data_IF_665660505109
#
_entry.id   IF_665660505109
#
_cell.length_a   1.000
_cell.length_b   1.000
_cell.length_c   1.000
_cell.angle_alpha   90.00
_cell.angle_beta   90.00
_cell.angle_gamma   90.00
#
_symmetry.space_group_name_H-M   'P 1'
#
loop_
_entity.id
_entity.type
_entity.pdbx_description
1 polymer ?
#
# COMPACT_ATOMS: atom_id res chain seq x y z
N UNK A 1 -32.43 -38.75 -27.34
CA UNK A 1 -32.13 -37.57 -26.18
C UNK A 1 -31.52 -37.89 -25.00
N UNK A 2 -30.40 -37.48 -25.31
CA UNK A 2 -29.17 -37.17 -24.33
C UNK A 2 -28.50 -35.66 -24.00
N UNK A 3 -29.25 -36.13 -22.64
CA UNK A 3 -28.77 -34.33 -22.02
C UNK A 3 -27.18 -34.14 -21.58
N UNK A 4 -25.98 -33.36 -22.03
CA UNK A 4 -24.66 -33.93 -21.76
C UNK A 4 -24.97 -32.16 -21.01
N UNK A 5 -25.31 -32.09 -19.73
CA UNK A 5 -24.42 -30.64 -18.99
C UNK A 5 -23.23 -30.62 -19.25
N UNK A 6 -22.33 -29.75 -19.94
CA UNK A 6 -21.16 -29.40 -19.90
C UNK A 6 -21.13 -28.51 -18.51
N UNK A 7 -20.77 -28.58 -17.67
CA UNK A 7 -19.80 -28.18 -16.55
C UNK A 7 -18.88 -27.15 -17.24
N UNK A 8 -19.40 -26.04 -17.60
CA UNK A 8 -18.45 -25.06 -18.43
C UNK A 8 -17.34 -24.37 -17.02
N UNK A 9 -16.40 -25.18 -16.28
CA UNK A 9 -15.43 -24.24 -15.50
C UNK A 9 -15.06 -23.64 -16.62
N UNK A 10 -14.82 -22.50 -16.12
CA UNK A 10 -14.14 -21.08 -16.61
C UNK A 10 -12.66 -21.34 -16.45
N UNK A 11 -12.23 -21.73 -17.57
CA UNK A 11 -10.87 -22.20 -18.32
C UNK A 11 -9.79 -21.31 -17.39
N UNK A 12 -9.90 -21.30 -16.57
CA UNK A 12 -8.83 -20.32 -15.53
C UNK A 12 -7.21 -20.21 -16.11
N UNK A 13 -6.95 -21.28 -16.54
CA UNK A 13 -5.23 -21.76 -16.66
C UNK A 13 -5.23 -21.50 -18.75
N UNK A 14 -5.91 -20.69 -19.05
CA UNK A 14 -5.77 -20.77 -20.95
C UNK A 14 -5.38 -19.72 -21.39
N UNK A 15 -5.08 -18.72 -20.49
CA UNK A 15 -4.43 -17.03 -20.94
C UNK A 15 -4.12 -16.50 -19.79
N UNK A 16 -2.93 -16.54 -19.76
CA UNK A 16 -1.98 -15.53 -18.57
C UNK A 16 -1.54 -14.72 -19.01
N UNK A 17 -1.32 -13.92 -20.30
CA UNK A 17 -1.34 -13.28 -21.11
C UNK A 17 -1.86 -11.79 -20.76
N UNK A 18 -4.07 -12.43 -21.09
CA UNK A 18 -4.66 -11.62 -21.65
C UNK A 18 -5.72 -10.78 -21.03
N UNK A 19 -5.37 -11.47 -19.37
CA UNK A 19 -6.52 -10.53 -18.39
C UNK A 19 -5.76 -9.54 -17.62
N UNK A 20 -4.68 -9.24 -17.64
CA UNK A 20 -3.59 -8.86 -16.93
C UNK A 20 -2.99 -7.98 -17.52
N UNK A 21 -3.23 -7.30 -18.91
CA UNK A 21 -2.57 -6.52 -19.26
C UNK A 21 -4.04 -5.23 -19.58
N UNK A 22 -5.22 -5.49 -18.61
CA UNK A 22 -5.44 -4.21 -18.11
C UNK A 22 -5.11 -3.10 -17.32
N UNK A 23 -5.05 -2.19 -17.89
CA UNK A 23 -4.42 -0.53 -17.48
C UNK A 23 -4.80 -0.23 -15.72
N UNK A 24 -5.07 -1.35 -15.06
CA UNK A 24 -6.41 -0.60 -13.71
C UNK A 24 -5.41 -1.39 -12.80
N UNK A 25 -4.53 -1.68 -12.98
CA UNK A 25 -3.22 -2.02 -11.28
C UNK A 25 -2.06 -1.02 -11.40
N UNK A 26 -2.44 -0.17 -10.37
CA UNK A 26 -1.66 1.46 -9.99
C UNK A 26 -0.40 1.32 -9.64
N UNK A 27 0.19 -0.12 -9.48
CA UNK A 27 1.58 -0.48 -9.43
C UNK A 27 2.37 -1.34 -10.95
N UNK A 28 1.97 -1.41 -11.73
CA UNK A 28 2.16 -1.90 -12.65
C UNK A 28 3.23 -3.05 -13.08
N UNK A 29 3.29 -3.71 -12.13
CA UNK A 29 3.82 -5.09 -11.69
C UNK A 29 3.05 -5.76 -11.01
N UNK A 30 3.42 -7.27 -11.47
CA UNK A 30 3.22 -8.41 -10.57
C UNK A 30 3.53 -8.69 -9.12
N UNK A 31 2.52 -9.28 -8.06
CA UNK A 31 2.60 -9.11 -6.65
C UNK A 31 2.60 -11.12 -6.57
N UNK A 32 3.73 -11.93 -6.92
CA UNK A 32 3.37 -13.09 -6.92
C UNK A 32 4.09 -14.11 -5.65
N UNK A 33 4.45 -13.00 -4.66
CA UNK A 33 5.14 -13.54 -3.42
C UNK A 33 4.89 -13.05 -2.36
N UNK A 34 3.91 -12.64 -2.40
CA UNK A 34 3.25 -11.38 -0.95
C UNK A 34 2.50 -11.99 0.19
N UNK A 35 2.75 -13.20 0.32
CA UNK A 35 1.72 -14.08 1.36
C UNK A 35 2.90 -13.72 2.38
N UNK A 36 4.10 -13.06 2.38
CA UNK A 36 5.21 -13.10 3.65
C UNK A 36 4.77 -12.13 4.04
N UNK A 37 4.22 -11.17 3.55
CA UNK A 37 4.02 -9.65 4.05
C UNK A 37 2.91 -9.23 3.94
N UNK A 38 1.69 -9.84 3.17
CA UNK A 38 0.20 -9.39 3.48
C UNK A 38 -0.80 -10.35 3.36
N UNK A 39 -0.30 -11.97 4.10
CA UNK A 39 -1.44 -12.52 4.84
C UNK A 39 -1.70 -12.04 6.32
N UNK A 40 -2.44 -12.29 6.41
CA UNK A 40 -3.09 -12.53 7.89
C UNK A 40 -2.15 -12.68 9.27
N UNK A 41 -1.50 -13.74 9.19
CA UNK A 41 -0.89 -14.06 9.94
C UNK A 41 0.53 -13.81 9.61
N UNK A 42 0.94 -12.97 8.86
CA UNK A 42 2.32 -11.57 8.54
C UNK A 42 1.86 -11.25 9.15
N UNK A 43 0.71 -10.43 8.39
CA UNK A 43 0.53 -9.11 9.38
C UNK A 43 0.23 -8.69 10.56
N UNK A 44 -0.53 -9.84 11.43
CA UNK A 44 -0.06 -9.93 13.11
C UNK A 44 1.15 -10.24 13.20
N UNK A 45 2.17 -11.02 12.51
CA UNK A 45 3.44 -11.43 13.17
C UNK A 45 4.33 -9.91 12.99
N UNK A 46 4.19 -9.28 11.72
CA UNK A 46 5.16 -7.48 11.94
C UNK A 46 4.37 -6.92 12.61
N UNK A 47 3.28 -7.09 12.58
CA UNK A 47 2.69 -5.83 13.49
C UNK A 47 3.46 -5.99 14.85
N UNK A 48 2.86 -7.19 15.59
CA UNK A 48 3.61 -7.52 16.76
C UNK A 48 4.91 -7.16 16.80
N UNK A 49 6.07 -7.77 15.87
CA UNK A 49 7.25 -7.44 16.25
C UNK A 49 7.62 -5.58 16.25
N UNK A 50 6.83 -5.17 15.55
CA UNK A 50 7.23 -3.60 15.19
C UNK A 50 6.54 -3.32 16.95
N UNK A 51 5.66 -3.62 17.65
CA UNK A 51 4.95 -3.36 18.81
C UNK A 51 5.72 -3.49 19.82
N UNK A 52 6.57 -5.26 19.90
CA UNK A 52 7.57 -5.45 20.94
C UNK A 52 8.95 -4.52 21.14
N UNK A 53 9.34 -3.12 19.91
CA UNK A 53 10.24 -2.33 19.77
C UNK A 53 9.77 -1.19 20.74
N UNK A 54 8.88 -1.58 21.36
CA UNK A 54 8.23 -0.36 22.37
C UNK A 54 7.49 -1.00 23.58
N UNK A 55 7.74 -1.80 24.03
CA UNK A 55 7.65 -3.08 25.01
C UNK A 55 7.55 -2.40 26.35
N UNK A 56 8.92 -1.58 26.82
CA UNK A 56 8.85 -0.96 28.08
C UNK A 56 7.46 -0.05 27.95
N UNK A 57 6.91 0.71 27.04
CA UNK A 57 5.93 1.93 26.97
C UNK A 57 4.42 1.05 26.45
N UNK A 58 3.96 -0.29 27.43
CA UNK A 58 2.73 -0.67 26.81
C UNK A 58 1.63 -0.09 25.98
N UNK A 59 1.78 1.31 26.27
CA UNK A 59 0.59 2.05 25.31
C UNK A 59 1.04 2.71 23.92
N UNK A 60 2.42 2.54 24.15
CA UNK A 60 2.87 2.90 22.79
C UNK A 60 2.87 1.87 22.20
N UNK A 61 3.58 0.42 22.50
CA UNK A 61 3.67 -0.54 22.09
C UNK A 61 1.68 -1.61 21.51
N UNK A 62 0.48 -1.09 21.99
CA UNK A 62 -0.44 -1.08 21.72
C UNK A 62 -0.73 -0.61 20.57
N UNK A 63 -0.21 1.05 20.61
CA UNK A 63 -0.79 1.80 19.34
C UNK A 63 -0.04 1.36 18.13
N UNK A 64 1.45 1.10 18.76
CA UNK A 64 2.11 0.44 17.57
C UNK A 64 1.56 -0.85 16.44
N UNK A 65 1.33 -1.38 17.27
CA UNK A 65 0.54 -2.52 17.02
C UNK A 65 -0.91 -2.38 16.61
N UNK A 66 -1.57 -1.68 16.89
CA UNK A 66 -2.94 -1.57 15.88
C UNK A 66 -2.66 -0.57 15.15
N UNK A 67 -1.88 0.64 14.83
CA UNK A 67 -1.65 1.39 13.56
C UNK A 67 -0.62 0.37 12.34
N UNK A 68 0.07 -0.46 12.86
CA UNK A 68 0.58 -1.77 11.72
C UNK A 68 -0.24 -1.98 11.00
N UNK A 69 -1.18 -3.05 11.98
CA UNK A 69 -2.04 -4.06 11.96
C UNK A 69 -3.09 -3.28 11.08
N UNK A 70 -3.23 -1.66 11.36
CA UNK A 70 -4.73 -1.47 10.59
C UNK A 70 -4.54 -0.82 8.92
N UNK A 71 -3.05 -1.24 8.51
CA UNK A 71 -2.89 -1.61 7.32
C UNK A 71 -3.59 -2.68 6.83
N UNK A 72 -3.70 -3.91 7.08
CA UNK A 72 -4.30 -4.98 6.57
C UNK A 72 -5.42 -5.14 6.35
N UNK A 73 -5.89 -4.55 7.50
CA UNK A 73 -7.76 -3.91 7.42
C UNK A 73 -8.26 -3.02 6.47
N UNK A 74 -7.05 -2.23 6.36
CA UNK A 74 -7.80 -0.87 4.67
C UNK A 74 -7.16 -2.05 3.85
N UNK A 75 -6.42 -2.99 3.33
CA UNK A 75 -6.37 -3.61 2.29
C UNK A 75 -7.65 -4.66 2.10
N UNK A 76 -7.82 -5.22 3.33
CA UNK A 76 -8.80 -6.16 2.72
C UNK A 76 -10.07 -5.98 2.04
N UNK A 77 -10.72 -4.91 2.07
CA UNK A 77 -11.80 -4.45 1.09
C UNK A 77 -11.01 -4.11 -0.27
N UNK A 78 -10.25 -3.40 -0.24
CA UNK A 78 -9.72 -2.98 -1.69
C UNK A 78 -8.59 -4.07 -2.28
N UNK A 79 -7.85 -4.95 -1.94
CA UNK A 79 -6.94 -6.12 -2.34
C UNK A 79 -8.59 -7.30 -3.42
N UNK A 80 -7.40 -7.80 -4.53
CA UNK A 80 -8.44 -8.40 -5.29
C UNK A 80 -8.70 -10.28 -5.29
N UNK A 81 -8.88 -10.51 -3.99
CA UNK A 81 -8.79 -11.79 -2.95
C UNK A 81 -7.85 -12.48 -4.07
N UNK A 82 -6.46 -11.56 -3.19
CA UNK A 82 -4.98 -12.19 -3.12
C UNK A 82 -4.76 -12.00 -1.60
N UNK A 83 -5.05 -11.54 -0.60
CA UNK A 83 -4.67 -11.51 0.44
C UNK A 83 -4.75 -12.89 1.05
N UNK A 84 -3.56 -14.04 1.09
CA UNK A 84 -3.81 -15.13 1.92
C UNK A 84 -4.04 -15.13 3.58
N UNK A 85 -4.38 -16.26 4.05
CA UNK A 85 -4.66 -16.42 5.55
C UNK A 85 -3.44 -16.72 6.43
N UNK A 86 -2.51 -17.36 5.89
CA UNK A 86 -1.38 -17.56 6.31
C UNK A 86 -0.46 -17.70 4.72
N UNK A 87 1.05 -17.74 4.97
CA UNK A 87 1.71 -17.83 3.62
C UNK A 87 1.63 -19.68 3.09
N UNK A 88 1.46 -19.77 2.08
CA UNK A 88 0.65 -20.38 0.87
C UNK A 88 -0.41 -21.20 1.04
N UNK A 89 -1.60 -20.50 1.81
CA UNK A 89 -3.02 -20.25 2.28
C UNK A 89 -3.67 -20.91 1.01
N UNK A 90 -4.26 -22.19 0.28
CA UNK A 90 -5.34 -21.82 -0.61
C UNK A 90 -6.45 -21.15 0.41
N UNK A 91 -6.63 -20.51 1.33
CA UNK A 91 -7.80 -19.50 1.73
C UNK A 91 -7.18 -17.86 1.41
N UNK A 92 -7.88 -17.55 0.41
CA UNK A 92 -7.51 -15.98 -0.12
C UNK A 92 -8.93 -15.39 0.78
N UNK A 93 -8.26 -14.05 0.65
CA UNK A 93 -9.70 -12.38 0.63
C UNK A 93 -9.52 -11.92 -0.18
N UNK A 94 -10.39 -10.73 0.01
CA UNK A 94 -10.26 -9.34 -0.94
C UNK A 94 -11.66 -8.95 -1.05
N UNK A 95 -12.06 -8.32 -1.42
CA UNK A 95 -13.12 -7.60 -2.46
C UNK A 95 -13.02 -7.09 -3.40
N UNK A 96 -11.84 -6.62 -3.62
CA UNK A 96 -11.55 -6.37 -5.70
C UNK A 96 -11.84 -4.93 -5.22
N UNK A 97 -11.96 -3.91 -4.47
CA UNK A 97 -12.60 -2.32 -4.56
C UNK A 97 -11.70 -1.89 -5.22
N UNK A 98 -10.08 -1.83 -5.65
CA UNK A 98 -9.02 -1.29 -6.57
C UNK A 98 -9.87 -1.39 -7.86
N UNK A 99 -9.72 -2.62 -8.49
CA UNK A 99 -10.31 -2.77 -9.60
C UNK A 99 -11.51 -2.10 -10.11
N UNK A 100 -12.88 -2.12 -9.22
CA UNK A 100 -13.99 -1.95 -9.27
C UNK A 100 -14.16 -0.60 -9.26
N UNK A 101 -13.19 0.52 -8.52
CA UNK A 101 -13.48 1.71 -8.56
C UNK A 101 -12.09 2.31 -9.42
N UNK A 102 -11.07 2.10 -9.85
CA UNK A 102 -10.54 2.56 -10.64
C UNK A 102 -9.92 3.86 -10.26
N UNK A 103 -9.79 4.38 -11.01
CA UNK A 103 -9.71 6.47 -10.51
C UNK A 103 -10.53 6.72 -9.37
N UNK A 104 -11.61 5.81 -9.21
CA UNK A 104 -12.06 6.89 -7.90
C UNK A 104 -11.46 5.66 -6.33
N UNK A 105 -10.76 5.25 -6.76
CA UNK A 105 -10.18 4.27 -5.36
C UNK A 105 -8.86 5.76 -4.84
N UNK A 106 -8.26 5.95 -5.95
CA UNK A 106 -7.29 7.11 -5.87
C UNK A 106 -7.59 8.25 -5.33
N UNK A 107 -8.59 8.49 -5.71
CA UNK A 107 -9.45 9.98 -5.31
C UNK A 107 -10.10 9.98 -3.64
N UNK A 108 -10.58 8.33 -3.23
CA UNK A 108 -11.22 7.98 -2.00
C UNK A 108 -9.37 7.96 -0.99
N UNK A 109 -8.52 7.29 -1.16
CA UNK A 109 -7.01 7.74 -0.81
C UNK A 109 -6.29 8.80 -0.44
N UNK A 110 -7.02 9.99 -1.46
CA UNK A 110 -6.31 11.01 -1.47
C UNK A 110 -7.31 12.05 -0.38
N UNK A 111 -8.73 11.41 -0.12
CA UNK A 111 -9.85 12.12 0.40
C UNK A 111 -9.13 12.09 2.14
N UNK A 112 -8.71 10.62 2.09
CA UNK A 112 -8.38 9.63 3.88
C UNK A 112 -7.18 10.31 3.95
N UNK A 113 -6.15 10.70 3.07
CA UNK A 113 -4.82 11.17 3.77
C UNK A 113 -4.79 12.41 3.80
N UNK A 114 -5.84 13.39 2.99
CA UNK A 114 -6.53 14.56 3.27
C UNK A 114 -6.55 14.88 4.62
N UNK A 115 -7.44 14.49 4.89
CA UNK A 115 -8.15 14.40 6.53
C UNK A 115 -6.88 13.64 7.19
N UNK A 116 -5.86 13.24 7.23
CA UNK A 116 -4.97 12.72 8.08
C UNK A 116 -4.29 13.79 8.18
N UNK A 117 -3.90 14.03 6.92
CA UNK A 117 -2.78 15.35 7.18
C UNK A 117 -3.31 17.01 8.10
N UNK A 118 -4.50 17.03 7.77
CA UNK A 118 -5.22 18.22 7.93
C UNK A 118 -5.32 17.84 9.76
N UNK A 119 -5.93 16.56 10.01
CA UNK A 119 -5.72 16.33 11.62
C UNK A 119 -4.41 16.57 12.27
N UNK A 120 -3.09 15.97 11.25
CA UNK A 120 -2.31 16.31 11.91
C UNK A 120 -1.63 17.75 12.14
N UNK A 121 -1.95 18.45 10.51
CA UNK A 121 -1.76 19.43 11.16
C UNK A 121 -1.85 20.80 11.87
N UNK A 122 -3.57 20.38 12.65
CA UNK A 122 -4.40 21.18 13.79
C UNK A 122 -3.42 20.33 14.95
N UNK A 123 -3.29 19.61 15.18
CA UNK A 123 -2.10 18.94 16.28
C UNK A 123 -0.69 19.57 16.71
N UNK A 124 -0.51 19.36 14.94
CA UNK A 124 1.06 20.09 15.38
C UNK A 124 1.11 21.56 15.72
N UNK A 125 -0.14 22.59 15.39
CA UNK A 125 -0.09 24.08 15.30
C UNK A 125 -0.09 24.33 16.73
N UNK A 126 -0.79 23.66 17.03
CA UNK A 126 -0.84 23.57 18.73
C UNK A 126 0.35 23.36 19.88
N UNK A 127 1.23 22.58 18.64
CA UNK A 127 2.63 22.83 19.92
C UNK A 127 3.87 23.53 18.48
N UNK A 128 3.25 24.84 18.17
CA UNK A 128 3.93 25.47 17.12
C UNK A 128 5.18 24.88 16.14
N UNK A 129 4.68 23.67 16.10
CA UNK A 129 5.02 22.53 14.82
C UNK A 129 5.14 23.17 13.22
N UNK A 130 5.55 23.64 12.47
CA UNK A 130 4.58 23.79 11.13
C UNK A 130 5.26 22.45 10.15
N UNK A 131 3.91 22.53 9.79
CA UNK A 131 3.87 21.09 8.95
C UNK A 131 3.90 21.44 7.25
N UNK A 132 4.10 22.59 7.07
CA UNK A 132 4.03 23.66 5.52
C UNK A 132 4.90 21.74 4.87
N UNK A 133 6.14 21.82 5.05
CA UNK A 133 6.86 21.09 4.04
C UNK A 133 6.50 20.03 4.24
N UNK A 134 6.36 18.85 5.37
CA UNK A 134 6.04 17.68 5.44
C UNK A 134 4.33 17.52 4.64
N UNK A 135 3.05 18.47 3.98
CA UNK A 135 2.46 18.13 3.38
C UNK A 135 2.60 18.39 1.85
N UNK A 136 3.66 19.43 1.48
CA UNK A 136 4.11 19.70 0.48
C UNK A 136 4.83 17.96 0.06
N UNK A 137 5.44 17.96 0.60
CA UNK A 137 6.10 16.44 -0.06
C UNK A 137 4.72 15.37 -0.01
N UNK A 138 4.14 15.45 1.07
CA UNK A 138 3.04 14.64 1.24
C UNK A 138 2.35 14.32 -0.10
N UNK A 139 2.15 16.06 -0.41
CA UNK A 139 1.33 16.10 -1.72
C UNK A 139 1.81 15.98 -3.34
N UNK A 140 3.28 15.88 -2.98
CA UNK A 140 4.03 15.65 -4.37
C UNK A 140 4.19 13.95 -4.34
N UNK A 141 4.30 13.19 -3.28
CA UNK A 141 3.99 11.84 -2.96
C UNK A 141 2.93 11.20 -4.03
N UNK A 142 1.99 11.81 -3.24
CA UNK A 142 0.30 11.51 -3.34
C UNK A 142 0.41 11.65 -5.35
N UNK A 143 0.86 12.95 -5.67
CA UNK A 143 0.67 12.66 -7.37
C UNK A 143 1.31 11.96 -8.33
N UNK A 144 2.72 12.09 -7.27
CA UNK A 144 3.45 10.95 -7.86
C UNK A 144 2.53 9.47 -7.67
N UNK A 145 2.24 8.96 -6.95
CA UNK A 145 1.22 7.81 -7.29
C UNK A 145 0.25 7.67 -7.80
N UNK A 146 -0.65 9.17 -8.91
CA UNK A 146 -1.03 9.34 -9.93
C UNK A 146 -1.30 8.00 -10.92
N UNK A 147 -2.72 8.06 -11.60
CA UNK A 147 -2.54 7.09 -12.25
C UNK A 147 -2.16 7.57 -13.81
N UNK A 148 -1.34 8.62 -13.66
CA UNK A 148 -0.68 9.78 -14.98
C UNK A 148 0.67 9.80 -15.07
N UNK A 149 0.93 10.41 -13.63
CA UNK A 149 2.30 10.77 -13.42
C UNK A 149 3.80 9.65 -12.40
N UNK A 150 2.74 8.34 -12.66
CA UNK A 150 3.51 7.42 -11.62
C UNK A 150 4.60 6.74 -12.52
N UNK A 151 6.20 6.81 -11.89
CA UNK A 151 7.01 6.33 -12.70
C UNK A 151 7.13 5.23 -13.13
N UNK A 152 6.07 4.05 -12.17
CA UNK A 152 5.74 2.81 -12.34
C UNK A 152 5.60 2.43 -13.66
N UNK A 153 4.84 3.01 -13.89
CA UNK A 153 3.54 3.37 -15.32
C UNK A 153 5.25 3.16 -16.90
N UNK A 154 6.21 4.09 -16.86
CA UNK A 154 7.27 4.30 -17.72
C UNK A 154 8.18 3.06 -17.53
N UNK A 155 8.50 2.77 -16.27
CA UNK A 155 9.29 1.10 -16.23
C UNK A 155 8.78 -0.05 -16.28
N UNK A 156 7.00 0.03 -16.08
CA UNK A 156 6.49 -1.09 -16.68
C UNK A 156 6.34 -0.92 -18.90
N UNK A 157 6.90 -0.25 -18.95
CA UNK A 157 7.21 -0.11 -20.49
C UNK A 157 8.90 -0.98 -21.07
N UNK A 158 9.81 -1.16 -20.00
CA UNK A 158 11.33 -1.60 -20.38
C UNK A 158 11.09 -2.56 -20.54
N UNK A 159 12.59 -3.68 -21.56
CA UNK A 159 12.73 -5.05 -21.20
C UNK A 159 12.87 -5.55 -20.22
N UNK A 160 12.88 -6.61 -19.90
CA UNK A 160 13.30 -7.27 -19.13
C UNK A 160 15.19 -7.58 -19.00
N UNK A 161 16.15 -7.33 -18.43
CA UNK A 161 16.17 -7.73 -16.48
C UNK A 161 15.89 -6.02 -16.33
N UNK A 162 15.21 -5.15 -17.17
CA UNK A 162 15.68 -3.64 -16.67
C UNK A 162 14.62 -3.11 -15.82
N UNK A 163 13.55 -3.77 -16.26
CA UNK A 163 11.91 -3.49 -15.68
C UNK A 163 11.82 -3.80 -14.49
N UNK A 164 12.05 -5.28 -14.03
CA UNK A 164 12.64 -5.40 -12.55
C UNK A 164 12.96 -4.85 -11.51
N UNK A 165 14.34 -4.89 -12.27
CA UNK A 165 15.30 -3.97 -11.19
C UNK A 165 15.28 -2.57 -11.02
N UNK A 166 14.77 -1.87 -11.70
CA UNK A 166 14.66 -0.77 -11.58
C UNK A 166 13.14 -0.60 -10.66
N UNK A 167 12.32 -1.50 -10.88
CA UNK A 167 11.03 -1.45 -9.62
C UNK A 167 11.71 -1.89 -8.81
N UNK A 168 12.10 -2.60 -8.25
CA UNK A 168 12.75 -3.13 -7.23
C UNK A 168 13.48 -1.53 -6.50
N UNK A 169 14.42 -0.91 -6.84
CA UNK A 169 14.99 0.27 -6.78
C UNK A 169 13.69 1.16 -6.48
N UNK A 170 12.67 1.69 -7.60
CA UNK A 170 11.93 2.66 -6.81
C UNK A 170 11.05 2.32 -6.04
N UNK A 171 10.60 1.00 -5.85
CA UNK A 171 9.62 0.58 -4.43
C UNK A 171 10.67 0.51 -2.81
N UNK A 172 11.80 0.42 -3.35
CA UNK A 172 12.86 0.48 -1.97
C UNK A 172 13.07 1.94 -1.32
N UNK A 173 13.22 3.00 -2.38
CA UNK A 173 13.41 3.77 -2.33
C UNK A 173 12.21 4.83 -1.86
N UNK A 174 11.03 4.69 -2.67
CA UNK A 174 9.43 4.64 -2.12
C UNK A 174 9.31 4.47 -0.55
N UNK A 175 9.72 3.55 -0.11
CA UNK A 175 9.54 3.03 1.40
C UNK A 175 10.48 3.71 2.42
N UNK A 176 11.96 3.59 1.99
CA UNK A 176 13.16 4.62 2.71
C UNK A 176 12.93 5.77 3.07
N UNK A 177 12.56 6.45 1.33
CA UNK A 177 13.07 8.08 1.08
C UNK A 177 12.42 8.54 2.09
N UNK A 178 10.82 8.78 1.80
CA UNK A 178 9.68 9.46 2.34
C UNK A 178 9.97 9.62 3.68
N UNK A 179 9.99 8.17 4.44
CA UNK A 179 9.80 8.39 5.99
C UNK A 179 11.19 9.08 6.24
N UNK A 180 12.51 8.95 6.13
CA UNK A 180 13.45 9.41 6.31
C UNK A 180 13.42 11.20 6.22
N UNK A 181 12.74 11.80 5.27
CA UNK A 181 12.45 13.16 4.91
C UNK A 181 11.81 13.56 5.41
N UNK A 182 10.20 13.23 6.06
CA UNK A 182 9.43 13.24 6.36
C UNK A 182 9.89 13.39 8.41
N UNK A 183 10.92 12.69 8.74
CA UNK A 183 10.83 12.40 10.05
C UNK A 183 12.19 13.98 10.13
N UNK A 184 13.11 14.17 9.20
CA UNK A 184 13.85 15.24 9.46
C UNK A 184 13.19 16.57 9.15
N UNK A 185 12.17 16.53 8.43
CA UNK A 185 11.26 18.06 8.21
C UNK A 185 10.57 18.15 9.66
N UNK A 186 10.23 17.23 10.19
CA UNK A 186 9.22 17.58 11.43
C UNK A 186 10.24 17.55 12.46
N UNK A 187 11.23 16.90 12.51
CA UNK A 187 12.28 17.54 13.89
C UNK A 187 12.77 18.62 13.95
N UNK A 188 13.05 19.10 12.32
CA UNK A 188 13.37 20.57 12.42
C UNK A 188 12.31 21.33 12.39
N UNK A 189 11.38 21.24 12.55
CA UNK A 189 10.49 22.11 12.51
C UNK A 189 9.99 22.74 14.07
N UNK A 190 10.38 20.83 15.35
CA UNK A 190 10.01 20.66 16.46
C UNK A 190 11.60 21.80 17.24
N UNK A 191 12.84 21.64 16.34
CA UNK A 191 13.65 22.21 16.95
C UNK A 191 13.53 23.77 16.80
N UNK A 192 12.42 24.16 15.81
CA UNK A 192 12.56 25.61 15.70
C UNK A 192 11.23 26.29 16.61
N UNK A 193 10.39 24.97 17.10
CA UNK A 193 9.33 25.72 18.02
C UNK A 193 9.46 25.85 19.23
N UNK A 194 10.45 24.88 19.89
CA UNK A 194 11.27 25.28 21.28
C UNK A 194 11.94 26.61 21.41
#
# INVERSE_FOLDING_TARGET
MRLSIRLSIPSVCANPARYWQTTDNALFFDLTYIDWDHSLAAALFWSAAWAALFIKDKRIAVVAFVAAFSHFVADWPMHNSDLALYPNSDIHMGYGLWGKLGVASWVLEGVFVLTLAVYAWIQSEKRGVSMLWPSVVLALLFLNLSPWLSPMKHVATLNEPAAHILHGILVTGGFLLPGAIMTWLINRSELKAK
#
